data_IF_374504128168
#
_entry.id   IF_374504128168
#
_cell.length_a   1.000
_cell.length_b   1.000
_cell.length_c   1.000
_cell.angle_alpha   90.00
_cell.angle_beta   90.00
_cell.angle_gamma   90.00
#
_symmetry.space_group_name_H-M   'P 1'
#
loop_
_entity.id
_entity.type
_entity.pdbx_description
1 polymer ?
#
# COMPACT_ATOMS: atom_id res chain seq x y z
N UNK A 1 -26.24 10.03 3.04
CA UNK A 1 -25.14 9.72 2.00
C UNK A 1 -23.58 10.49 2.93
N UNK A 2 -23.21 9.67 3.75
CA UNK A 2 -22.20 9.88 4.34
C UNK A 2 -20.65 10.71 3.33
N UNK A 3 -20.18 11.75 2.72
CA UNK A 3 -19.24 11.52 1.94
C UNK A 3 -17.91 11.16 2.39
N UNK A 4 -17.24 10.04 2.40
CA UNK A 4 -16.13 9.66 2.55
C UNK A 4 -14.95 10.59 2.26
N UNK A 5 -14.00 11.12 3.35
CA UNK A 5 -13.53 12.33 3.01
C UNK A 5 -11.62 11.58 3.46
N UNK A 6 -10.85 12.26 2.88
CA UNK A 6 -9.87 11.62 3.18
C UNK A 6 -9.29 13.02 3.29
N UNK A 7 -7.91 12.04 5.08
CA UNK A 7 -7.29 12.38 6.00
C UNK A 7 -6.18 13.61 5.05
N UNK A 8 -6.09 14.86 5.41
CA UNK A 8 -5.37 15.52 4.59
C UNK A 8 -4.73 16.69 5.83
N UNK A 9 -3.30 17.14 5.77
CA UNK A 9 -2.38 17.58 6.45
C UNK A 9 -1.18 16.68 6.88
N UNK A 10 -0.24 17.54 7.31
CA UNK A 10 0.67 17.16 8.35
C UNK A 10 0.55 17.01 9.74
N UNK A 11 -0.22 17.92 10.50
CA UNK A 11 0.39 18.12 12.17
C UNK A 11 0.28 17.25 12.65
N UNK A 12 -0.98 16.38 12.73
CA UNK A 12 -0.87 15.11 13.45
C UNK A 12 0.29 14.03 12.86
N UNK A 13 0.91 13.90 12.03
CA UNK A 13 1.95 12.92 11.74
C UNK A 13 2.69 13.01 12.45
N UNK A 14 3.11 11.59 12.54
CA UNK A 14 4.65 10.77 13.68
C UNK A 14 6.02 10.76 13.27
N UNK A 15 7.02 11.40 13.92
CA UNK A 15 8.20 11.39 13.38
C UNK A 15 8.98 10.71 14.33
N UNK A 16 10.02 10.03 13.82
CA UNK A 16 11.31 9.50 14.72
C UNK A 16 12.61 9.88 13.91
N UNK A 17 13.62 10.74 14.65
CA UNK A 17 14.66 10.35 13.99
C UNK A 17 14.75 11.38 12.51
N UNK A 18 14.01 12.58 12.46
CA UNK A 18 13.32 13.35 11.26
C UNK A 18 13.12 12.63 10.10
N UNK A 19 12.12 11.06 10.18
CA UNK A 19 11.70 10.53 9.02
C UNK A 19 10.35 10.62 9.80
N UNK A 20 9.50 10.91 8.64
CA UNK A 20 8.02 10.91 8.88
C UNK A 20 7.80 9.12 8.36
N UNK A 21 6.90 9.08 9.86
CA UNK A 21 6.34 7.88 10.03
C UNK A 21 5.19 7.27 9.00
N UNK A 22 5.45 5.79 8.08
CA UNK A 22 4.28 5.78 7.02
C UNK A 22 3.81 4.85 7.13
N UNK A 23 2.27 4.43 7.01
CA UNK A 23 1.87 3.26 7.06
C UNK A 23 1.28 2.76 5.91
N UNK A 24 1.33 1.32 5.71
CA UNK A 24 1.00 0.93 4.40
C UNK A 24 0.22 -0.48 4.05
N UNK A 25 -0.22 -0.67 2.89
CA UNK A 25 -0.15 -2.28 3.00
C UNK A 25 -0.16 -2.83 1.75
N UNK A 26 -0.24 -4.21 1.48
CA UNK A 26 0.06 -5.45 0.25
C UNK A 26 -1.49 -5.55 0.03
N UNK A 27 -2.21 -4.84 -0.41
CA UNK A 27 -3.37 -5.66 -0.42
C UNK A 27 -3.58 -6.85 -1.70
N UNK A 28 -4.31 -7.98 -1.09
CA UNK A 28 -4.51 -9.14 -1.80
C UNK A 28 -5.43 -9.48 -1.86
N UNK A 29 -6.05 -10.48 -2.77
CA UNK A 29 -6.94 -11.62 -2.44
C UNK A 29 -6.76 -13.09 -3.60
N UNK A 30 -7.19 -13.43 -3.47
CA UNK A 30 -7.89 -15.16 -3.68
C UNK A 30 -8.00 -15.32 -4.63
N UNK A 31 -7.67 -15.55 -6.01
CA UNK A 31 -8.35 -15.65 -7.32
C UNK A 31 -8.94 -17.26 -7.18
N UNK A 32 -10.70 -17.25 -6.69
CA UNK A 32 -10.82 -18.35 -6.85
C UNK A 32 -11.43 -19.25 -8.12
N UNK A 33 -10.94 -18.60 -9.26
CA UNK A 33 -11.76 -19.39 -10.84
C UNK A 33 -10.37 -19.92 -11.33
N UNK A 34 -8.78 -20.28 -10.72
CA UNK A 34 -7.74 -21.02 -10.93
C UNK A 34 -8.25 -22.31 -10.20
N UNK A 35 -8.18 -23.34 -11.02
CA UNK A 35 -8.57 -24.82 -10.62
C UNK A 35 -7.57 -25.40 -9.91
N UNK A 36 -8.18 -26.31 -9.19
CA UNK A 36 -6.70 -26.98 -7.88
C UNK A 36 -5.39 -27.54 -8.74
N UNK A 37 -5.67 -28.12 -9.87
CA UNK A 37 -4.47 -29.12 -10.73
C UNK A 37 -3.64 -28.32 -10.44
N UNK A 38 -2.56 -28.09 -9.53
CA UNK A 38 -1.05 -28.13 -9.70
C UNK A 38 -0.69 -27.22 -9.88
N UNK A 39 -1.23 -26.07 -10.27
CA UNK A 39 -0.56 -24.46 -9.57
C UNK A 39 -0.06 -23.62 -8.22
N UNK A 40 0.85 -23.57 -8.56
CA UNK A 40 1.52 -22.95 -7.49
C UNK A 40 0.89 -21.77 -6.85
N UNK A 41 0.79 -21.77 -5.50
CA UNK A 41 -0.36 -20.45 -5.06
C UNK A 41 -0.30 -19.35 -4.67
N UNK A 42 1.19 -18.83 -5.34
CA UNK A 42 1.27 -17.42 -5.67
C UNK A 42 1.08 -17.39 -7.26
N UNK A 43 0.47 -18.26 -8.02
CA UNK A 43 -0.30 -18.24 -9.22
C UNK A 43 -2.16 -17.41 -9.12
N UNK A 44 -2.10 -17.85 -7.71
CA UNK A 44 -3.63 -17.93 -7.60
C UNK A 44 -3.69 -16.44 -6.78
N UNK A 45 -2.87 -15.69 -6.11
CA UNK A 45 -2.89 -14.52 -5.53
C UNK A 45 -2.66 -13.16 -6.97
N UNK A 46 -3.65 -12.46 -6.32
CA UNK A 46 -3.98 -11.09 -7.40
C UNK A 46 -3.61 -10.16 -6.02
N UNK A 47 -2.54 -9.02 -7.09
CA UNK A 47 -1.97 -8.01 -5.83
C UNK A 47 -2.97 -6.73 -6.75
N UNK A 48 -3.13 -5.66 -5.88
CA UNK A 48 -3.82 -4.57 -5.48
C UNK A 48 -2.81 -3.45 -5.57
N UNK A 49 -2.52 -2.66 -6.59
CA UNK A 49 -1.75 -1.47 -6.87
C UNK A 49 -2.39 -0.08 -7.37
N UNK A 50 -1.83 1.21 -7.07
CA UNK A 50 -2.59 2.14 -7.65
C UNK A 50 -1.63 3.19 -8.29
N UNK A 51 -2.07 3.63 -9.70
CA UNK A 51 -1.24 4.54 -9.93
C UNK A 51 -2.05 5.77 -10.22
N UNK A 52 -0.95 6.81 -10.38
CA UNK A 52 -1.62 8.31 -10.60
C UNK A 52 -2.02 8.41 -11.91
N UNK A 53 -3.00 9.43 -12.46
CA UNK A 53 -3.55 9.70 -13.71
C UNK A 53 -1.99 9.97 -14.56
N UNK A 54 -1.89 9.04 -15.84
CA UNK A 54 -0.95 9.56 -16.47
C UNK A 54 0.26 9.20 -16.48
N UNK A 55 0.35 8.31 -15.07
CA UNK A 55 1.77 7.47 -15.19
C UNK A 55 1.54 5.37 -15.31
N UNK A 56 2.42 4.94 -15.76
CA UNK A 56 2.55 3.60 -15.69
C UNK A 56 3.02 2.82 -14.53
N UNK A 57 3.56 4.13 -13.61
CA UNK A 57 4.64 3.03 -12.54
C UNK A 57 3.22 2.98 -11.21
N UNK A 58 3.59 1.72 -10.56
CA UNK A 58 2.34 1.49 -9.72
C UNK A 58 3.28 1.51 -8.32
N UNK A 59 2.59 1.97 -7.18
CA UNK A 59 2.89 1.67 -6.36
C UNK A 59 1.51 1.49 -4.83
N UNK A 60 2.30 0.56 -3.88
CA UNK A 60 1.16 0.16 -2.76
C UNK A 60 0.64 1.36 -1.97
N UNK A 61 -0.66 1.50 -1.35
CA UNK A 61 -1.58 2.47 -0.76
C UNK A 61 -0.64 2.69 0.29
N UNK A 62 -0.47 3.96 0.68
CA UNK A 62 0.30 3.87 1.99
C UNK A 62 0.34 5.69 2.30
N UNK A 63 0.28 6.06 3.11
CA UNK A 63 0.82 7.29 3.88
C UNK A 63 0.68 7.77 5.22
N UNK A 64 0.73 8.84 5.86
CA UNK A 64 1.14 9.43 7.02
C UNK A 64 0.71 8.64 8.22
N UNK A 65 1.34 8.15 8.79
CA UNK A 65 1.02 7.32 10.94
C UNK A 65 0.71 8.93 11.22
N UNK A 66 -0.69 8.68 11.70
CA UNK A 66 -1.38 9.95 12.55
C UNK A 66 -1.30 9.85 14.13
N UNK A 67 -1.31 10.56 15.18
CA UNK A 67 -1.26 10.36 16.42
C UNK A 67 -2.39 9.68 17.22
N UNK A 68 -3.63 9.61 16.62
CA UNK A 68 -4.94 8.85 17.05
C UNK A 68 -5.46 7.73 16.40
N UNK A 69 -4.48 6.65 15.80
CA UNK A 69 -4.55 5.61 15.13
C UNK A 69 -3.29 4.65 15.68
N UNK A 70 -3.64 3.48 15.48
CA UNK A 70 -2.54 1.94 15.87
C UNK A 70 -1.59 2.57 14.32
N UNK A 71 -1.14 1.59 14.53
CA UNK A 71 -0.22 1.59 12.73
C UNK A 71 -0.77 1.06 11.73
N UNK A 72 -1.65 0.02 12.17
CA UNK A 72 -2.82 -1.03 11.48
C UNK A 72 -3.86 0.13 11.06
N UNK A 73 -4.61 0.30 11.84
CA UNK A 73 -5.27 1.46 11.24
C UNK A 73 -4.91 2.39 10.15
N UNK A 74 -3.92 2.98 10.50
CA UNK A 74 -3.30 3.52 9.67
C UNK A 74 -3.16 3.24 8.34
N UNK A 75 -2.54 2.09 8.06
CA UNK A 75 -2.40 1.20 6.79
C UNK A 75 -3.96 0.49 6.58
N UNK A 76 -4.32 0.42 6.95
CA UNK A 76 -6.44 0.04 6.66
C UNK A 76 -6.74 1.52 6.08
N UNK A 77 -6.94 2.70 6.77
CA UNK A 77 -7.18 3.80 6.53
C UNK A 77 -6.50 4.14 5.24
N UNK A 78 -5.58 4.13 4.75
CA UNK A 78 -4.67 4.33 3.62
C UNK A 78 -4.97 3.76 2.23
N UNK A 79 -5.51 2.42 2.58
CA UNK A 79 -5.86 1.80 1.84
C UNK A 79 -7.07 1.84 1.38
N UNK A 80 -8.10 2.34 2.34
CA UNK A 80 -9.53 2.56 1.93
C UNK A 80 -9.40 4.04 1.57
N UNK A 81 -8.56 5.07 1.65
CA UNK A 81 -8.67 6.73 1.17
C UNK A 81 -7.84 6.65 -0.24
N UNK A 82 -6.54 5.76 -0.90
CA UNK A 82 -6.51 5.60 -1.71
C UNK A 82 -6.62 4.45 -2.85
N UNK A 83 -7.21 3.66 -2.33
CA UNK A 83 -7.51 1.98 -3.15
C UNK A 83 -8.81 1.63 -3.23
N UNK A 84 -9.69 2.48 -2.28
CA UNK A 84 -11.10 2.28 -1.71
C UNK A 84 -10.85 0.89 -1.68
N UNK A 85 -10.31 0.16 -0.98
CA UNK A 85 -10.22 -1.51 -0.55
C UNK A 85 -10.35 -1.14 1.41
N UNK A 86 -10.87 -2.39 1.44
CA UNK A 86 -11.25 -2.93 3.00
C UNK A 86 -10.85 -4.20 2.98
N UNK A 87 -10.48 -4.65 4.38
CA UNK A 87 -9.94 -5.92 4.39
C UNK A 87 -9.55 -6.45 5.91
N UNK A 88 -8.88 -7.65 6.17
CA UNK A 88 -8.22 -8.27 7.07
C UNK A 88 -6.64 -8.05 6.82
N UNK A 89 -6.33 -7.21 8.32
CA UNK A 89 -4.87 -6.77 8.09
C UNK A 89 -4.18 -7.98 8.77
N UNK A 90 -2.85 -8.21 8.29
CA UNK A 90 -2.01 -9.48 8.84
C UNK A 90 -1.48 -8.79 10.20
N UNK A 91 -1.55 -9.37 11.41
CA UNK A 91 -0.81 -9.47 12.41
C UNK A 91 0.21 -8.85 12.75
N UNK A 92 1.10 -9.60 11.89
CA UNK A 92 2.69 -8.98 11.54
C UNK A 92 3.12 -8.08 10.62
N UNK A 93 3.93 -6.87 10.66
CA UNK A 93 4.46 -6.60 9.60
C UNK A 93 5.16 -7.11 8.81
N UNK A 94 5.41 -6.81 7.47
CA UNK A 94 5.82 -7.46 6.53
C UNK A 94 7.63 -7.21 6.42
N UNK A 95 7.25 -5.50 7.07
CA UNK A 95 8.91 -5.41 7.44
C UNK A 95 8.72 -3.53 7.17
N UNK A 96 9.88 -3.34 7.21
CA UNK A 96 10.35 -1.60 7.48
C UNK A 96 11.29 -0.83 6.72
N UNK A 97 11.08 -0.05 5.96
CA UNK A 97 11.63 0.73 4.81
C UNK A 97 11.95 1.70 4.53
N UNK A 98 12.88 2.31 4.56
CA UNK A 98 13.47 4.02 4.63
C UNK A 98 13.75 4.40 3.43
N UNK A 99 13.11 5.07 3.09
CA UNK A 99 12.90 5.70 1.93
C UNK A 99 12.50 7.09 1.59
N UNK A 100 12.94 7.50 0.69
CA UNK A 100 12.79 9.41 0.56
C UNK A 100 11.93 9.61 -0.29
N UNK A 101 10.54 10.77 0.22
CA UNK A 101 9.49 11.08 -0.61
C UNK A 101 9.90 11.88 -2.10
N UNK A 102 8.50 11.54 -2.89
CA UNK A 102 8.71 12.22 -4.41
C UNK A 102 9.42 13.95 -3.96
N UNK A 103 9.14 14.52 -3.43
CA UNK A 103 9.35 16.33 -3.15
C UNK A 103 11.05 16.03 -2.61
N UNK A 104 11.72 14.98 -2.53
CA UNK A 104 13.29 14.99 -1.68
C UNK A 104 14.00 13.76 -2.38
N UNK A 105 13.72 13.76 -3.38
CA UNK A 105 14.44 12.35 -4.56
C UNK A 105 16.02 13.08 -4.68
N UNK A 106 15.85 14.91 -4.55
CA UNK A 106 16.81 15.78 -5.22
C UNK A 106 17.96 16.08 -4.49
N UNK A 107 17.29 16.00 -3.01
CA UNK A 107 17.85 17.16 -1.83
C UNK A 107 18.79 16.22 -1.05
N UNK A 108 20.05 16.63 -0.88
CA UNK A 108 21.27 15.90 0.12
C UNK A 108 20.44 16.06 1.45
N UNK A 109 19.36 16.87 1.74
CA UNK A 109 19.15 16.70 3.36
C UNK A 109 18.36 15.52 3.72
N UNK A 110 18.15 15.30 4.77
CA UNK A 110 17.22 14.37 5.51
C UNK A 110 15.49 14.64 5.46
N UNK A 111 15.49 16.07 5.11
CA UNK A 111 14.10 16.63 4.61
C UNK A 111 13.51 15.66 3.75
N UNK A 112 12.54 15.42 4.30
CA UNK A 112 11.82 14.48 3.58
C UNK A 112 11.76 12.58 3.35
N UNK A 113 13.00 12.50 4.18
CA UNK A 113 12.93 10.92 4.71
C UNK A 113 11.58 10.49 5.53
N UNK A 114 11.15 9.04 4.56
CA UNK A 114 9.88 8.67 5.35
C UNK A 114 10.42 6.81 5.57
N UNK A 115 9.87 6.70 7.11
CA UNK A 115 9.78 5.07 7.56
C UNK A 115 8.75 4.31 7.05
N UNK A 116 8.52 3.48 5.92
CA UNK A 116 7.34 2.53 5.62
C UNK A 116 7.24 1.28 6.85
N UNK A 117 6.35 1.29 6.74
CA UNK A 117 5.81 0.08 7.65
C UNK A 117 4.62 -0.86 6.90
N UNK A 118 4.97 -1.81 6.28
CA UNK A 118 4.11 -2.67 5.25
C UNK A 118 3.50 -3.76 5.81
N UNK A 119 2.21 -3.58 5.67
CA UNK A 119 1.31 -4.88 6.34
C UNK A 119 0.85 -5.89 4.79
N UNK A 120 0.33 -6.91 4.84
CA UNK A 120 -0.38 -7.75 4.22
C UNK A 120 -2.16 -7.27 5.09
N UNK A 121 -2.47 -7.04 3.35
CA UNK A 121 -4.02 -7.32 3.75
C UNK A 121 -5.15 -7.76 2.59
N UNK A 122 -5.74 -9.06 3.50
CA UNK A 122 -6.48 -9.69 2.63
C UNK A 122 -7.75 -8.52 2.33
N UNK A 123 -7.95 -8.36 0.96
CA UNK A 123 -9.20 -7.40 0.77
C UNK A 123 -10.59 -8.22 1.08
N UNK A 124 -11.60 -7.70 1.69
CA UNK A 124 -12.46 -8.33 1.58
C UNK A 124 -14.16 -7.39 1.16
N UNK A 125 -13.98 -6.20 1.03
CA UNK A 125 -14.59 -5.17 0.49
C UNK A 125 -13.91 -4.11 -0.56
N UNK A 126 -14.44 -4.41 -2.00
CA UNK A 126 -13.81 -3.10 -2.90
C UNK A 126 -15.14 -1.96 -2.84
N UNK A 127 -14.66 -0.96 -2.65
CA UNK A 127 -15.89 0.24 -2.62
C UNK A 127 -15.40 0.89 -3.68
N UNK A 128 -17.45 1.00 -4.93
CA UNK A 128 -17.78 1.71 -5.44
C UNK A 128 -16.95 3.23 -6.10
N UNK A 129 -16.95 3.51 -4.45
CA UNK A 129 -16.90 5.06 -4.55
C UNK A 129 -15.68 5.62 -3.30
N UNK A 130 -14.81 6.38 -3.19
CA UNK A 130 -13.90 6.61 -2.34
C UNK A 130 -13.23 7.97 -2.54
N UNK A 131 -12.56 8.40 -1.24
CA UNK A 131 -11.99 9.37 -1.31
C UNK A 131 -10.70 9.75 -2.74
N UNK A 132 -10.10 8.65 -2.63
CA UNK A 132 -8.74 8.85 -3.66
C UNK A 132 -9.19 8.88 -5.14
N UNK A 133 -10.06 8.62 -5.63
CA UNK A 133 -10.50 8.23 -6.96
C UNK A 133 -10.21 8.97 -8.14
N UNK A 134 -10.26 10.38 -7.60
CA UNK A 134 -10.07 11.52 -8.73
C UNK A 134 -8.86 11.49 -9.00
N UNK A 135 -7.84 10.96 -7.94
CA UNK A 135 -6.19 10.89 -7.80
C UNK A 135 -5.78 10.05 -7.96
N UNK A 136 -6.14 8.59 -8.35
CA UNK A 136 -5.77 7.64 -8.25
C UNK A 136 -6.79 6.18 -8.89
N UNK A 137 -5.75 5.81 -10.08
CA UNK A 137 -6.39 4.36 -10.09
C UNK A 137 -6.08 3.32 -9.94
N UNK A 138 -7.05 2.41 -9.28
CA UNK A 138 -6.29 0.99 -8.42
C UNK A 138 -6.78 -0.39 -9.68
N UNK A 139 -5.29 -1.18 -9.85
CA UNK A 139 -5.37 -1.89 -10.78
C UNK A 139 -5.22 -3.43 -9.77
N UNK A 140 -5.80 -4.23 -10.16
CA UNK A 140 -5.75 -6.01 -9.69
C UNK A 140 -4.83 -6.56 -10.35
N UNK A 141 -3.61 -7.08 -10.48
CA UNK A 141 -2.15 -7.43 -10.77
C UNK A 141 -1.95 -9.10 -10.31
N UNK A 142 -1.15 -9.74 -11.69
CA UNK A 142 -1.01 -11.05 -10.99
C UNK A 142 0.39 -10.41 -10.19
N UNK A 143 1.19 -11.38 -9.58
CA UNK A 143 2.49 -11.02 -8.83
C UNK A 143 3.59 -10.74 -9.51
N UNK A 144 3.39 -11.29 -11.11
CA UNK A 144 4.38 -11.20 -12.04
C UNK A 144 4.21 -9.59 -12.43
N UNK A 145 2.93 -8.99 -12.84
CA UNK A 145 2.83 -7.69 -13.22
C UNK A 145 3.34 -6.48 -12.01
N UNK A 146 2.58 -7.31 -11.30
CA UNK A 146 2.88 -6.50 -9.78
C UNK A 146 4.61 -6.15 -9.92
N UNK A 147 5.40 -7.29 -10.04
CA UNK A 147 6.55 -6.58 -10.17
C UNK A 147 6.76 -5.69 -10.79
N UNK A 148 6.72 -5.97 -12.59
CA UNK A 148 7.23 -5.92 -13.73
C UNK A 148 6.83 -3.76 -13.05
N UNK A 149 5.40 -3.70 -13.21
CA UNK A 149 5.08 -2.17 -13.05
C UNK A 149 5.41 -1.51 -11.53
N UNK A 150 6.16 -2.22 -10.60
CA UNK A 150 6.09 -1.70 -9.13
C UNK A 150 7.60 -0.17 -9.61
N UNK A 151 7.19 0.42 -9.14
CA UNK A 151 7.72 2.05 -8.95
C UNK A 151 9.47 1.72 -8.26
N UNK A 152 9.23 0.83 -7.22
CA UNK A 152 10.93 1.74 -6.44
C UNK A 152 11.33 0.04 -6.13
N UNK A 153 12.42 -0.19 -5.82
CA UNK A 153 13.32 -1.05 -5.41
C UNK A 153 12.36 -1.63 -3.86
N UNK A 154 12.23 -0.78 -3.34
CA UNK A 154 11.82 -1.11 -1.72
C UNK A 154 10.63 -2.05 -1.96
N UNK A 155 9.49 -1.27 -2.72
CA UNK A 155 8.03 -2.36 -2.99
C UNK A 155 8.42 -3.04 -3.32
N UNK A 156 9.41 -3.28 -4.32
CA UNK A 156 10.06 -4.37 -5.02
C UNK A 156 9.94 -5.81 -3.81
N UNK A 157 10.93 -5.42 -3.06
CA UNK A 157 11.44 -6.04 -1.84
C UNK A 157 10.29 -6.38 -0.96
N UNK A 158 9.55 -5.66 -0.57
CA UNK A 158 8.06 -5.95 0.17
C UNK A 158 7.54 -6.91 -0.22
N UNK A 159 7.39 -6.66 -1.99
CA UNK A 159 6.56 -7.63 -2.27
C UNK A 159 7.22 -8.94 -2.15
N UNK A 160 8.32 -9.45 -2.18
CA UNK A 160 9.11 -10.68 -1.95
C UNK A 160 8.72 -10.79 -0.49
N UNK A 161 8.65 -10.22 0.15
CA UNK A 161 8.46 -10.62 1.99
C UNK A 161 7.26 -10.96 2.15
N UNK A 162 6.12 -10.47 1.40
CA UNK A 162 4.94 -10.84 1.29
C UNK A 162 4.44 -12.06 0.47
N UNK A 163 5.31 -12.66 -0.32
CA UNK A 163 5.24 -14.18 -0.89
C UNK A 163 5.56 -15.50 -0.53
N UNK A 164 6.73 -14.76 0.97
CA UNK A 164 6.96 -15.61 2.23
C UNK A 164 5.91 -16.38 2.93
N UNK A 165 4.38 -15.86 2.85
CA UNK A 165 3.59 -16.00 3.89
C UNK A 165 2.54 -16.94 3.29
N UNK A 166 3.07 -17.80 1.85
CA UNK A 166 2.18 -19.02 1.37
C UNK A 166 3.68 -20.27 0.85
#
# INVERSE_FOLDING_TARGET
>A
MSTLLARTGRQRQRYVDQFRLVAGCIPYKLDKNVEDQGCIVEDRVLILMISTPNRNDLVFPKGGWEDDETIEEAACREAMEEAGVKGIIGENTLGVWDFRSKSSQNSCSLAGSCRGYMFALQVTEELDRWPGQASYDRKWLTVNEAFECCRYDWMRDALKHFLLLF
#
